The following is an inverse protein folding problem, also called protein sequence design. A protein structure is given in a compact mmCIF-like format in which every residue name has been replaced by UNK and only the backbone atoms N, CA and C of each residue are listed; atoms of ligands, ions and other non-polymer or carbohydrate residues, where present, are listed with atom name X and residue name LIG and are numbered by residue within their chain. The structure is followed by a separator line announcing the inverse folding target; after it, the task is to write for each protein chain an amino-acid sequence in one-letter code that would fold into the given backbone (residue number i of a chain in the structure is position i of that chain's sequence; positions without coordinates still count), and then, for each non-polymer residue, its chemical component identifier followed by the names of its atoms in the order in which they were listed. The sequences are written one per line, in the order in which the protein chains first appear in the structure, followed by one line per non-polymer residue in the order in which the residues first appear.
data_IF_023583374872
#
_entry.id   IF_023583374872
#
_cell.length_a   1.000
_cell.length_b   1.000
_cell.length_c   1.000
_cell.angle_alpha   90.00
_cell.angle_beta   90.00
_cell.angle_gamma   90.00
#
_symmetry.space_group_name_H-M   'P 1'
#
loop_
_entity.id
_entity.type
_entity.pdbx_description
1 polymer ?
#
# COMPACT_ATOMS: atom_id res chain seq x y z
N UNK A 1 31.19 73.21 -31.46
CA UNK A 1 30.94 71.56 -32.44
C UNK A 1 30.68 70.64 -31.41
N UNK A 2 29.32 70.32 -31.52
CA UNK A 2 28.53 69.21 -30.28
C UNK A 2 28.65 67.89 -31.17
N UNK A 3 29.47 67.42 -30.02
CA UNK A 3 29.43 65.70 -30.19
C UNK A 3 28.18 65.11 -29.10
N UNK A 4 27.52 64.52 -29.79
CA UNK A 4 26.15 63.52 -29.42
C UNK A 4 26.90 62.08 -28.55
N UNK A 5 27.10 62.29 -27.45
CA UNK A 5 26.75 60.23 -26.82
C UNK A 5 25.24 59.73 -26.61
N UNK A 6 25.77 58.80 -27.42
CA UNK A 6 24.24 58.00 -27.87
C UNK A 6 24.66 56.85 -26.64
N UNK A 7 24.31 56.98 -25.55
CA UNK A 7 23.83 55.51 -24.45
C UNK A 7 22.51 54.86 -24.65
N UNK A 8 23.21 54.13 -25.49
CA UNK A 8 22.50 52.47 -26.06
C UNK A 8 22.42 51.53 -24.43
N UNK A 9 20.90 51.95 -23.89
CA UNK A 9 20.58 51.00 -22.66
C UNK A 9 20.64 49.13 -22.89
N UNK A 10 21.29 48.34 -22.17
CA UNK A 10 21.21 47.16 -22.39
C UNK A 10 20.35 46.63 -21.33
N UNK A 11 19.49 46.13 -22.08
CA UNK A 11 17.98 45.28 -21.25
C UNK A 11 18.69 44.34 -21.14
N UNK A 12 18.57 43.66 -20.12
CA UNK A 12 18.91 41.91 -19.54
C UNK A 12 18.17 41.89 -19.46
N UNK A 13 17.05 40.88 -19.86
CA UNK A 13 16.03 40.09 -19.91
C UNK A 13 16.71 38.72 -18.47
N UNK A 14 16.61 38.95 -17.64
CA UNK A 14 16.58 37.68 -16.06
C UNK A 14 15.54 36.92 -17.11
N UNK A 15 15.64 35.76 -17.81
CA UNK A 15 15.19 34.66 -17.79
C UNK A 15 14.93 33.72 -16.12
N UNK A 16 14.18 33.98 -15.71
CA UNK A 16 13.57 33.05 -14.35
C UNK A 16 12.99 31.53 -14.76
N UNK A 17 14.00 30.52 -14.92
CA UNK A 17 13.96 29.35 -15.13
C UNK A 17 13.47 29.10 -13.54
N UNK A 18 11.88 29.00 -13.67
CA UNK A 18 10.84 27.66 -12.99
C UNK A 18 11.72 26.53 -12.57
N UNK A 19 12.03 26.66 -10.94
CA UNK A 19 12.66 25.00 -11.10
C UNK A 19 10.89 24.29 -10.99
N UNK A 20 9.84 23.54 -12.02
CA UNK A 20 9.31 23.02 -11.11
C UNK A 20 10.04 21.59 -10.37
N UNK A 21 10.28 21.74 -9.31
CA UNK A 21 10.45 20.51 -8.94
C UNK A 21 8.77 19.23 -8.57
N UNK A 22 8.95 18.81 -9.66
CA UNK A 22 8.03 17.37 -9.50
C UNK A 22 8.41 17.05 -8.47
N UNK A 23 7.63 17.09 -7.26
CA UNK A 23 7.28 16.11 -6.00
C UNK A 23 7.17 14.70 -6.42
N UNK A 24 8.12 14.13 -6.70
CA UNK A 24 8.14 12.90 -6.75
C UNK A 24 7.38 12.43 -5.62
N UNK A 25 6.13 11.56 -6.06
CA UNK A 25 5.28 10.73 -4.79
C UNK A 25 6.08 9.67 -4.79
N UNK A 26 6.34 9.76 -3.42
CA UNK A 26 7.37 8.44 -2.77
C UNK A 26 6.61 7.09 -2.51
N UNK A 27 6.56 6.47 -3.80
CA UNK A 27 5.60 5.61 -3.71
C UNK A 27 6.14 4.01 -2.51
N UNK A 28 5.70 4.15 -1.30
CA UNK A 28 6.22 3.53 0.02
C UNK A 28 5.46 1.52 -0.17
N UNK A 29 6.82 0.87 0.29
CA UNK A 29 6.73 -0.12 0.10
C UNK A 29 5.69 -1.08 1.36
N UNK A 30 5.35 -2.37 1.20
CA UNK A 30 4.99 -2.73 2.21
C UNK A 30 6.16 -3.68 3.23
N UNK A 31 7.14 -3.87 2.67
CA UNK A 31 8.38 -4.07 3.30
C UNK A 31 9.23 -2.62 4.26
N UNK A 32 8.20 -1.94 3.95
CA UNK A 32 8.90 -0.89 4.74
C UNK A 32 8.23 -0.91 6.75
N UNK A 33 7.48 -1.85 5.93
CA UNK A 33 6.38 -1.61 7.99
C UNK A 33 5.53 -0.52 7.30
N UNK A 34 4.42 -0.96 6.91
CA UNK A 34 2.70 0.32 6.81
C UNK A 34 2.00 -0.44 7.76
N UNK A 35 2.22 -1.63 8.84
CA UNK A 35 0.57 -1.33 9.88
C UNK A 35 1.82 -1.82 11.07
N UNK A 36 0.82 -1.64 12.30
CA UNK A 36 1.00 -1.80 13.80
C UNK A 36 0.82 -3.54 14.07
N UNK A 37 1.30 -3.69 14.76
CA UNK A 37 0.96 -4.97 16.15
C UNK A 37 -0.32 -4.80 16.57
N UNK A 38 -0.48 -3.87 17.18
CA UNK A 38 -1.59 -3.75 17.58
C UNK A 38 -2.77 -3.81 16.76
N UNK A 39 -2.47 -3.26 15.48
CA UNK A 39 -3.57 -3.41 14.44
C UNK A 39 -3.74 -4.86 13.81
N UNK A 40 -2.47 -5.65 13.50
CA UNK A 40 -2.68 -7.06 13.18
C UNK A 40 -2.98 -8.16 14.10
N UNK A 41 -3.35 -7.86 15.58
CA UNK A 41 -3.76 -8.56 16.67
C UNK A 41 -4.94 -8.10 16.27
N UNK A 42 -5.77 -7.03 16.30
CA UNK A 42 -6.88 -6.78 16.01
C UNK A 42 -7.90 -7.24 14.78
N UNK A 43 -6.67 -7.53 13.55
CA UNK A 43 -6.71 -7.83 12.27
C UNK A 43 -7.23 -9.70 12.49
N UNK A 44 -6.25 -10.55 13.46
CA UNK A 44 -6.22 -11.44 14.04
C UNK A 44 -8.19 -12.52 14.19
N UNK A 45 -8.63 -10.92 15.04
CA UNK A 45 -9.51 -11.18 15.64
C UNK A 45 -11.04 -11.39 14.55
N UNK A 46 -10.74 -10.30 14.24
CA UNK A 46 -11.82 -9.93 13.27
C UNK A 46 -11.66 -11.14 12.14
N UNK A 47 -10.40 -11.64 11.28
CA UNK A 47 -10.40 -12.59 10.40
C UNK A 47 -10.93 -14.08 11.11
N UNK A 48 -10.79 -14.40 12.21
CA UNK A 48 -10.91 -15.65 12.54
C UNK A 48 -12.39 -15.42 12.67
N UNK A 49 -13.04 -14.61 12.97
CA UNK A 49 -14.45 -14.42 12.97
C UNK A 49 -15.07 -14.42 11.37
N UNK A 50 -14.85 -13.64 10.31
CA UNK A 50 -15.48 -13.80 9.41
C UNK A 50 -14.47 -14.08 8.22
N UNK A 51 -13.44 -14.85 8.33
CA UNK A 51 -12.80 -15.37 7.33
C UNK A 51 -12.61 -16.99 7.21
N UNK A 52 -11.93 -17.33 8.39
CA UNK A 52 -11.32 -18.62 8.51
C UNK A 52 -11.57 -19.74 8.58
N UNK A 53 -13.11 -19.28 8.39
CA UNK A 53 -14.06 -20.89 8.04
C UNK A 53 -14.09 -21.51 6.71
N UNK A 54 -13.71 -20.53 5.82
CA UNK A 54 -13.13 -20.51 4.01
C UNK A 54 -11.46 -20.61 4.34
N UNK A 55 -11.08 -19.73 4.52
CA UNK A 55 -9.51 -19.68 4.34
C UNK A 55 -8.55 -20.13 5.66
N UNK A 56 -9.49 -21.01 6.66
CA UNK A 56 -8.68 -21.65 7.60
C UNK A 56 -7.58 -20.78 8.60
N UNK A 57 -7.60 -21.30 9.52
CA UNK A 57 -7.05 -19.91 10.88
C UNK A 57 -5.72 -20.00 10.63
N UNK A 58 -4.79 -20.99 9.72
CA UNK A 58 -3.33 -20.52 8.94
C UNK A 58 -3.42 -19.54 7.37
N UNK A 59 -4.45 -19.33 6.78
CA UNK A 59 -4.81 -18.95 6.06
C UNK A 59 -3.96 -19.69 4.84
N UNK A 60 -4.04 -21.63 5.06
CA UNK A 60 -4.17 -21.97 4.08
C UNK A 60 -4.82 -22.15 2.73
N UNK A 61 -5.81 -21.55 3.11
CA UNK A 61 -7.25 -22.56 2.08
C UNK A 61 -8.17 -23.36 3.07
N UNK A 62 -9.32 -23.78 2.38
CA UNK A 62 -9.71 -24.98 2.49
C UNK A 62 -10.89 -25.20 1.37
N UNK A 63 -10.89 -26.34 1.10
CA UNK A 63 -11.71 -26.54 -0.31
C UNK A 63 -11.46 -25.39 -1.41
N UNK A 64 -12.35 -25.07 -1.97
CA UNK A 64 -12.27 -23.81 -2.95
C UNK A 64 -11.40 -22.98 -2.93
N UNK A 65 -11.46 -22.55 -1.44
CA UNK A 65 -11.16 -20.95 -0.87
C UNK A 65 -9.67 -21.15 -1.35
N UNK A 66 -8.76 -20.33 -1.58
CA UNK A 66 -7.25 -20.19 -2.17
C UNK A 66 -6.94 -19.35 -0.58
N UNK A 67 -5.43 -20.31 -0.84
CA UNK A 67 -4.10 -19.55 0.37
C UNK A 67 -4.60 -18.13 0.46
N UNK A 68 -4.02 -17.53 1.37
CA UNK A 68 -3.94 -16.18 1.50
C UNK A 68 -2.14 -16.08 2.73
N UNK A 69 -1.12 -16.64 1.97
CA UNK A 69 0.01 -16.63 2.39
C UNK A 69 0.55 -17.67 1.86
N UNK A 70 2.10 -17.06 1.90
CA UNK A 70 3.08 -18.03 1.01
C UNK A 70 3.31 -17.56 -0.89
N UNK A 71 4.20 -18.15 -1.19
CA UNK A 71 4.79 -17.94 -2.56
C UNK A 71 3.66 -17.38 -3.74
N UNK A 72 2.70 -18.06 -3.45
CA UNK A 72 1.17 -18.16 -4.11
C UNK A 72 0.56 -16.49 -4.08
N UNK A 73 0.54 -16.26 -2.90
CA UNK A 73 -0.69 -15.10 -2.29
C UNK A 73 0.42 -13.94 -2.75
N UNK A 74 1.40 -13.96 -2.34
CA UNK A 74 2.25 -13.09 -2.28
C UNK A 74 2.87 -12.60 -4.07
N UNK A 75 3.07 -13.97 -4.79
CA UNK A 75 3.37 -13.77 -6.27
C UNK A 75 2.06 -12.77 -7.14
N UNK A 76 0.96 -13.76 -7.06
CA UNK A 76 -0.51 -12.93 -7.14
C UNK A 76 -1.05 -11.01 -6.94
N UNK A 77 -0.03 -10.68 -6.05
CA UNK A 77 -0.26 -9.12 -5.56
C UNK A 77 1.06 -8.52 -6.01
N UNK A 78 2.35 -9.46 -6.57
CA UNK A 78 3.48 -8.61 -6.60
C UNK A 78 3.32 -7.94 -7.92
N UNK A 79 3.69 -6.58 -7.27
CA UNK A 79 3.55 -5.18 -8.69
C UNK A 79 2.38 -4.42 -8.23
N UNK A 80 1.32 -5.09 -7.60
CA UNK A 80 0.36 -4.40 -7.75
C UNK A 80 0.16 -3.60 -6.61
N UNK A 81 -0.92 -2.58 -6.06
CA UNK A 81 -0.77 -2.08 -4.49
C UNK A 81 -1.31 -2.26 -3.71
N UNK A 82 -1.49 -2.27 -2.45
CA UNK A 82 -2.09 -2.48 -1.12
C UNK A 82 -3.22 -2.12 -1.52
N UNK A 83 -4.10 -0.73 -1.98
CA UNK A 83 -5.03 -0.62 -2.43
C UNK A 83 -5.99 -1.65 -3.16
N UNK A 84 -5.35 -2.30 -4.17
CA UNK A 84 -5.73 -3.14 -5.37
C UNK A 84 -6.44 -4.61 -4.56
N UNK A 85 -5.33 -4.93 -3.40
CA UNK A 85 -5.83 -5.89 -2.44
C UNK A 85 -6.94 -5.70 -1.62
N UNK A 86 -6.97 -4.04 -0.90
CA UNK A 86 -7.66 -4.21 0.14
C UNK A 86 -9.54 -3.94 -0.93
N UNK A 87 -9.51 -3.04 -1.88
CA UNK A 87 -10.55 -2.76 -2.30
C UNK A 87 -11.15 -4.51 -3.14
N UNK A 88 -10.15 -5.49 -3.62
CA UNK A 88 -10.49 -6.53 -3.68
C UNK A 88 -11.41 -7.50 -2.66
N UNK A 89 -10.94 -7.38 -1.47
CA UNK A 89 -10.91 -8.11 -0.37
C UNK A 89 -12.20 -7.40 0.01
N UNK A 90 -12.42 -6.16 0.18
CA UNK A 90 -13.60 -5.32 0.47
C UNK A 90 -14.54 -5.50 -0.28
N UNK A 91 -14.69 -5.78 -1.38
CA UNK A 91 -15.77 -5.67 -2.62
C UNK A 91 -16.12 -7.33 -2.81
N UNK A 92 -15.46 -8.30 -2.65
CA UNK A 92 -15.35 -9.86 -2.94
C UNK A 92 -15.43 -10.61 -1.28
N UNK A 93 -15.47 -9.95 -0.52
CA UNK A 93 -14.86 -10.84 1.02
C UNK A 93 -15.91 -10.34 2.23
N UNK A 94 -16.41 -10.90 2.88
CA UNK A 94 -16.52 -12.42 2.73
C UNK A 94 -17.59 -12.82 2.08
N UNK A 95 -17.72 -13.85 1.25
CA UNK A 95 -18.60 -13.96 0.32
C UNK A 95 -20.18 -14.16 0.49
N UNK A 96 -20.41 -14.48 1.93
CA UNK A 96 -21.88 -14.51 2.40
C UNK A 96 -22.04 -13.14 2.36
N UNK A 97 -21.43 -11.97 2.53
CA UNK A 97 -21.79 -10.56 2.84
C UNK A 97 -20.27 -10.18 2.48
N UNK A 98 -20.68 -9.40 1.09
CA UNK A 98 -19.33 -8.70 0.36
C UNK A 98 -19.50 -7.27 1.05
N UNK A 99 -18.55 -6.99 1.30
CA UNK A 99 -18.57 -5.28 1.89
C UNK A 99 -19.49 -5.33 3.51
N UNK A 100 -19.68 -6.08 4.01
CA UNK A 100 -20.21 -6.09 5.24
C UNK A 100 -19.15 -6.11 6.84
N UNK A 101 -18.04 -5.87 6.45
CA UNK A 101 -17.15 -5.13 7.25
C UNK A 101 -16.81 -3.52 7.05
N UNK A 102 -16.56 -3.06 8.44
CA UNK A 102 -15.94 -1.61 8.57
C UNK A 102 -14.52 -1.93 7.33
N UNK A 103 -14.22 -0.58 6.75
CA UNK A 103 -13.44 -0.43 6.21
C UNK A 103 -12.15 -0.82 7.02
N UNK A 104 -11.80 -0.20 8.58
CA UNK A 104 -11.21 -0.15 9.68
C UNK A 104 -10.90 -1.79 9.68
N UNK A 105 -12.10 -2.84 9.50
CA UNK A 105 -11.87 -4.16 9.80
C UNK A 105 -11.01 -5.40 8.98
N UNK A 106 -11.34 -4.61 7.56
CA UNK A 106 -10.34 -4.59 6.65
C UNK A 106 -8.99 -4.57 6.22
N UNK A 107 -8.57 -3.16 6.76
CA UNK A 107 -7.26 -2.96 6.68
C UNK A 107 -6.69 -3.70 8.18
N UNK A 108 -7.57 -3.92 8.97
CA UNK A 108 -6.72 -4.59 10.04
C UNK A 108 -6.82 -6.30 9.94
N UNK A 109 -7.55 -6.90 9.09
CA UNK A 109 -7.49 -7.69 8.80
C UNK A 109 -6.09 -7.82 7.41
N UNK A 110 -6.28 -7.00 6.88
CA UNK A 110 -4.94 -6.82 5.50
C UNK A 110 -3.52 -7.09 6.57
N UNK A 111 -3.87 -5.99 7.64
CA UNK A 111 -2.39 -6.13 8.43
C UNK A 111 -2.16 -7.47 8.86
N UNK A 112 -3.09 -8.01 9.43
CA UNK A 112 -2.89 -9.40 9.75
C UNK A 112 -2.09 -10.65 8.78
N UNK A 113 -3.21 -10.80 7.37
CA UNK A 113 -2.58 -10.88 6.39
C UNK A 113 -1.13 -10.80 6.27
N UNK A 114 -0.39 -9.30 5.97
CA UNK A 114 0.80 -9.10 6.33
C UNK A 114 1.98 -9.75 6.98
N UNK A 115 1.73 -9.45 8.27
CA UNK A 115 2.20 -9.91 9.26
C UNK A 115 2.30 -11.40 9.31
N UNK A 116 1.72 -12.69 8.92
CA UNK A 116 0.93 -13.81 8.78
C UNK A 116 2.10 -14.22 7.64
N UNK A 117 2.40 -13.58 6.51
CA UNK A 117 2.96 -13.63 4.97
C UNK A 117 4.86 -13.01 5.62
N UNK A 118 5.09 -12.67 6.80
CA UNK A 118 6.83 -12.13 7.46
C UNK A 118 6.75 -10.83 7.24
N UNK A 119 5.58 -9.96 6.57
CA UNK A 119 6.25 -8.55 6.66
C UNK A 119 5.91 -8.27 8.06
N UNK A 120 6.90 -6.85 8.06
CA UNK A 120 7.46 -6.27 9.14
C UNK A 120 6.68 -5.42 9.66
N UNK A 121 6.12 -5.33 10.96
CA UNK A 121 5.14 -4.22 11.67
C UNK A 121 6.34 -2.59 11.97
N UNK A 122 5.81 -1.69 11.28
CA UNK A 122 5.63 0.00 11.03
C UNK A 122 5.19 0.72 12.72
N UNK A 123 5.53 1.97 12.38
CA UNK A 123 4.75 2.61 13.80
C UNK A 123 3.21 3.49 13.82
N UNK A 124 3.10 3.17 12.16
CA UNK A 124 1.43 3.41 11.74
C UNK A 124 0.57 2.32 11.96
N UNK A 125 -1.16 2.11 11.94
CA UNK A 125 -1.71 1.67 11.55
C UNK A 125 -1.63 1.66 9.94
N UNK A 126 -2.07 0.47 9.40
CA UNK A 126 -2.38 0.87 7.69
C UNK A 126 -3.61 1.55 7.35
N UNK A 127 -3.56 2.02 6.55
CA UNK A 127 -4.74 3.16 6.21
C UNK A 127 -6.13 2.42 6.33
N UNK A 128 -7.03 2.83 6.11
CA UNK A 128 -8.80 2.25 5.50
C UNK A 128 -8.87 2.84 4.62
N UNK A 129 -7.92 3.84 4.02
CA UNK A 129 -8.61 4.75 3.01
C UNK A 129 -7.86 4.02 1.60
N UNK A 130 -8.55 3.90 0.67
CA UNK A 130 -7.89 3.22 -0.78
C UNK A 130 -7.27 4.40 -1.21
N UNK A 131 -7.10 5.72 -1.25
CA UNK A 131 -6.25 6.40 -2.08
C UNK A 131 -5.04 6.63 -1.36
N UNK A 132 -4.43 6.42 -0.15
CA UNK A 132 -3.71 6.19 0.65
C UNK A 132 -3.02 5.20 0.33
N UNK A 133 -3.29 3.94 0.42
CA UNK A 133 -3.50 2.32 0.03
C UNK A 133 -3.03 2.47 -1.49
N UNK A 134 -3.18 3.17 -2.13
CA UNK A 134 -2.50 2.97 -3.81
C UNK A 134 -1.51 3.15 -4.06
N UNK A 135 -0.88 4.43 -3.17
CA UNK A 135 0.22 4.66 -3.03
C UNK A 135 1.14 3.78 -2.19
N UNK A 136 1.57 2.64 -1.53
CA UNK A 136 1.74 1.61 -1.14
C UNK A 136 1.72 0.31 -2.05
N UNK A 137 3.22 0.12 -2.76
CA UNK A 137 3.42 -1.24 -3.36
C UNK A 137 3.69 -2.27 -2.55
N UNK A 138 3.33 -3.58 -3.35
CA UNK A 138 2.91 -4.71 -2.74
C UNK A 138 4.11 -5.40 -3.41
N UNK A 139 5.34 -6.16 -2.70
CA UNK A 139 6.72 -6.33 -3.02
C UNK A 139 6.75 -7.38 -2.15
N UNK A 140 7.56 -8.88 -2.73
CA UNK A 140 7.92 -9.86 -1.33
C UNK A 140 8.49 -9.01 -0.66
N UNK A 141 8.43 -10.03 0.95
CA UNK A 141 9.24 -9.87 1.83
C UNK A 141 11.00 -10.22 1.69
N UNK A 142 12.05 -9.34 2.22
CA UNK A 142 13.26 -9.74 2.01
C UNK A 142 13.56 -10.92 2.50
N UNK A 143 13.08 -11.69 2.86
CA UNK A 143 13.09 -12.89 3.63
C UNK A 143 12.55 -14.06 2.63
N UNK A 144 11.52 -13.96 1.32
CA UNK A 144 10.68 -14.77 0.41
C UNK A 144 12.24 -14.49 -1.15
N UNK A 145 13.11 -14.14 -0.89
CA UNK A 145 13.84 -13.52 -2.12
C UNK A 145 15.07 -14.13 -2.24
N UNK A 146 15.52 -15.34 -1.09
CA UNK A 146 16.28 -15.92 -0.79
C UNK A 146 15.87 -17.71 -0.86
N UNK A 147 15.40 -18.21 -2.14
CA UNK A 147 15.29 -19.29 -2.21
C UNK A 147 15.05 -19.39 -3.78
#
# INVERSE_FOLDING_TARGET
MLGRLSWTAATAALCAIGCFSWAQETTSSVVEGVYTEAQATRGAAAFQQSCSICHGPSLSGLGEAPALVGAQFIGDFNGLTVGDLFERVRTTMPLNNPGGLKREEYAAILAFMLKFNGYKAGPRDLYSRTEFLNTMRFEPPATAAAH
#
